data_IF_529447287371
#
_entry.id   IF_529447287371
#
_cell.length_a   1.000
_cell.length_b   1.000
_cell.length_c   1.000
_cell.angle_alpha   90.00
_cell.angle_beta   90.00
_cell.angle_gamma   90.00
#
_symmetry.space_group_name_H-M   'P 1'
#
loop_
_entity.id
_entity.type
_entity.pdbx_description
1 polymer ?
#
# COMPACT_ATOMS: atom_id res chain seq x y z
N UNK A 1 -5.81 -40.70 12.96
CA UNK A 1 -5.34 -42.03 13.37
C UNK A 1 -4.20 -41.46 14.17
N UNK A 2 -3.53 -41.78 15.50
CA UNK A 2 -1.95 -41.22 15.87
C UNK A 2 -1.71 -40.03 15.96
N UNK A 3 -0.88 -39.49 17.30
CA UNK A 3 0.01 -38.27 17.48
C UNK A 3 -0.83 -37.17 18.21
N UNK A 4 -1.09 -37.62 19.48
CA UNK A 4 -1.70 -36.13 20.09
C UNK A 4 -1.50 -36.83 21.45
N UNK A 5 -0.25 -36.24 22.25
CA UNK A 5 -0.31 -37.03 23.48
C UNK A 5 1.38 -36.63 24.34
N UNK A 6 1.87 -35.22 23.77
CA UNK A 6 2.81 -34.48 24.33
C UNK A 6 2.72 -33.17 24.57
N UNK A 7 1.92 -33.01 25.10
CA UNK A 7 2.05 -31.60 25.66
C UNK A 7 1.67 -30.43 26.64
N UNK A 8 1.46 -31.75 27.94
CA UNK A 8 0.94 -31.31 29.11
C UNK A 8 1.63 -31.36 30.54
N UNK A 9 3.05 -31.12 30.42
CA UNK A 9 3.86 -30.83 31.55
C UNK A 9 4.84 -30.00 31.66
N UNK A 10 4.46 -28.91 31.36
CA UNK A 10 5.51 -27.85 31.33
C UNK A 10 4.38 -26.33 31.56
N UNK A 11 4.13 -26.32 33.05
CA UNK A 11 2.96 -25.36 33.77
C UNK A 11 3.79 -24.77 34.87
N UNK A 12 4.49 -25.51 35.85
CA UNK A 12 4.63 -24.91 36.93
C UNK A 12 6.20 -24.83 36.96
N UNK A 13 7.20 -24.08 36.62
CA UNK A 13 8.20 -23.42 37.17
C UNK A 13 8.54 -22.22 36.44
N UNK A 14 7.91 -21.32 36.07
CA UNK A 14 8.26 -20.11 35.47
C UNK A 14 8.06 -18.68 36.44
N UNK A 15 8.21 -19.33 37.80
CA UNK A 15 7.85 -17.90 39.07
C UNK A 15 9.52 -16.76 39.34
N UNK A 16 10.53 -17.12 38.26
CA UNK A 16 12.03 -16.79 38.53
C UNK A 16 12.62 -16.01 37.37
N UNK A 17 13.30 -14.64 37.72
CA UNK A 17 13.95 -13.92 37.02
C UNK A 17 13.20 -13.28 36.28
N UNK A 18 11.77 -12.04 36.46
CA UNK A 18 11.37 -10.85 35.89
C UNK A 18 12.67 -9.71 35.79
N UNK A 19 13.65 -10.71 35.26
CA UNK A 19 14.79 -9.62 34.70
C UNK A 19 14.32 -8.39 33.48
N UNK A 20 13.97 -7.35 34.11
CA UNK A 20 13.34 -6.56 32.78
C UNK A 20 14.01 -6.46 31.56
N UNK A 21 13.23 -7.07 30.69
CA UNK A 21 13.67 -7.47 29.32
C UNK A 21 13.08 -5.61 28.95
N UNK A 22 13.95 -5.58 28.24
CA UNK A 22 13.86 -3.60 27.41
C UNK A 22 12.88 -3.27 26.50
N UNK A 23 12.53 -2.36 26.53
CA UNK A 23 11.24 -1.99 25.73
C UNK A 23 11.64 -1.86 24.19
N UNK A 24 13.42 -1.79 23.93
CA UNK A 24 14.17 -1.90 22.61
C UNK A 24 14.00 -3.62 22.37
N UNK A 25 14.31 -4.47 23.31
CA UNK A 25 13.86 -5.70 23.47
C UNK A 25 12.94 -6.39 22.88
N UNK A 26 11.87 -6.15 24.01
CA UNK A 26 10.33 -6.19 23.39
C UNK A 26 9.99 -5.96 22.18
N UNK A 27 10.20 -4.58 21.39
CA UNK A 27 10.25 -4.10 20.02
C UNK A 27 10.71 -5.07 19.18
N UNK A 28 12.34 -5.38 19.75
CA UNK A 28 12.85 -6.40 18.58
C UNK A 28 11.73 -7.72 18.58
N UNK A 29 11.43 -8.39 19.57
CA UNK A 29 11.03 -9.44 19.49
C UNK A 29 9.41 -9.50 19.06
N UNK A 30 8.76 -8.30 19.29
CA UNK A 30 7.61 -8.25 18.49
C UNK A 30 7.87 -7.66 16.96
N UNK A 31 9.03 -7.35 17.03
CA UNK A 31 9.22 -7.72 15.25
C UNK A 31 9.93 -8.34 14.27
N UNK A 32 10.62 -9.87 15.06
CA UNK A 32 10.56 -10.68 14.58
C UNK A 32 9.49 -10.77 13.24
N UNK A 33 10.16 -11.78 12.66
CA UNK A 33 8.81 -12.37 11.62
C UNK A 33 8.39 -13.59 12.01
N UNK A 34 6.84 -13.87 11.35
CA UNK A 34 6.49 -15.44 11.82
C UNK A 34 7.59 -16.01 11.47
N UNK A 35 7.68 -16.98 12.48
CA UNK A 35 8.52 -18.01 12.01
C UNK A 35 7.66 -19.17 11.11
N UNK A 36 7.59 -19.16 9.58
CA UNK A 36 6.61 -19.77 8.82
C UNK A 36 7.16 -20.88 8.45
N UNK A 37 7.04 -22.29 7.58
CA UNK A 37 7.06 -23.55 7.62
C UNK A 37 7.63 -23.27 6.10
N UNK A 38 8.43 -24.18 6.07
CA UNK A 38 9.25 -23.68 4.32
C UNK A 38 8.56 -23.68 3.05
N UNK A 39 7.06 -24.53 3.56
CA UNK A 39 5.77 -24.41 2.85
C UNK A 39 5.24 -23.11 2.08
N UNK A 40 4.63 -22.53 3.49
CA UNK A 40 4.10 -21.24 3.42
C UNK A 40 5.01 -20.41 3.19
N UNK A 41 6.23 -20.58 3.82
CA UNK A 41 7.26 -19.06 2.90
C UNK A 41 7.33 -19.25 1.26
N UNK A 42 7.37 -20.69 0.97
CA UNK A 42 7.13 -20.90 -0.57
C UNK A 42 6.15 -20.25 -1.19
N UNK A 43 5.02 -20.56 -0.98
CA UNK A 43 3.46 -20.40 -0.81
C UNK A 43 3.51 -18.70 -0.99
N UNK A 44 3.80 -17.94 -0.12
CA UNK A 44 4.13 -16.50 0.49
C UNK A 44 4.68 -15.69 -0.90
N UNK A 45 5.97 -16.57 -1.00
CA UNK A 45 6.76 -15.90 -2.10
C UNK A 45 6.40 -16.13 -3.83
N UNK A 46 5.74 -16.89 -3.88
CA UNK A 46 4.71 -16.94 -5.36
C UNK A 46 3.81 -16.21 -5.51
N UNK A 47 2.74 -16.29 -4.37
CA UNK A 47 2.41 -14.69 -4.30
C UNK A 47 2.27 -13.83 -4.33
N UNK A 48 3.32 -13.36 -3.61
CA UNK A 48 4.00 -12.07 -4.06
C UNK A 48 4.26 -11.96 -5.41
N UNK A 49 5.04 -12.86 -6.21
CA UNK A 49 5.75 -12.66 -7.51
C UNK A 49 4.61 -13.01 -8.26
N UNK A 50 3.05 -13.44 -8.07
CA UNK A 50 2.18 -12.97 -9.21
C UNK A 50 1.26 -12.36 -8.84
N UNK A 51 1.08 -11.86 -7.59
CA UNK A 51 0.73 -10.30 -7.10
C UNK A 51 1.83 -9.21 -8.27
N UNK A 52 2.83 -9.06 -8.00
CA UNK A 52 3.48 -8.18 -8.88
C UNK A 52 4.07 -8.30 -10.56
N UNK A 53 3.42 -9.47 -11.16
CA UNK A 53 3.25 -9.58 -12.32
C UNK A 53 1.85 -9.26 -12.47
N UNK A 54 0.84 -9.79 -11.59
CA UNK A 54 -0.53 -8.52 -11.67
C UNK A 54 -0.39 -7.31 -11.72
N UNK A 55 0.04 -6.70 -10.96
CA UNK A 55 0.34 -5.42 -10.98
C UNK A 55 0.72 -4.57 -11.71
N UNK A 56 2.15 -5.71 -12.84
CA UNK A 56 2.28 -5.06 -13.95
C UNK A 56 1.59 -4.62 -14.98
N UNK A 57 0.48 -5.34 -15.12
CA UNK A 57 -0.69 -5.20 -16.36
C UNK A 57 -1.82 -4.37 -15.81
N UNK A 58 -1.46 -3.50 -14.97
CA UNK A 58 -2.29 -2.06 -14.64
C UNK A 58 -1.69 -1.13 -15.34
N UNK A 59 -0.66 -0.51 -16.05
CA UNK A 59 -0.69 0.31 -17.20
C UNK A 59 -0.69 0.32 -18.47
N UNK A 60 -1.07 -1.34 -18.70
CA UNK A 60 -1.60 -1.60 -20.53
C UNK A 60 -2.72 -1.72 -19.71
N UNK A 61 -3.85 -2.05 -19.25
CA UNK A 61 -4.95 -1.67 -19.33
C UNK A 61 -5.64 -0.51 -19.19
N UNK A 62 -4.76 0.39 -18.22
CA UNK A 62 -5.34 2.09 -18.48
C UNK A 62 -4.93 2.20 -19.38
N UNK A 63 -4.03 2.43 -20.06
CA UNK A 63 -3.57 2.62 -21.82
C UNK A 63 -4.39 2.34 -22.52
N UNK A 64 -4.92 1.02 -22.58
CA UNK A 64 -5.59 0.11 -23.35
C UNK A 64 -6.96 1.20 -23.64
N UNK A 65 -7.84 1.26 -22.12
CA UNK A 65 -8.56 1.77 -21.48
C UNK A 65 -9.08 3.59 -22.38
N UNK A 66 -7.59 3.97 -22.47
CA UNK A 66 -7.41 5.12 -22.55
C UNK A 66 -7.15 5.41 -24.35
N UNK A 67 -6.66 4.09 -24.87
CA UNK A 67 -6.53 4.38 -26.81
C UNK A 67 -6.86 3.52 -27.30
N UNK A 68 -7.78 2.56 -27.03
CA UNK A 68 -8.51 1.40 -28.03
C UNK A 68 -10.22 2.05 -27.48
N UNK A 69 -10.38 3.24 -27.38
CA UNK A 69 -11.95 3.80 -27.32
C UNK A 69 -12.51 4.53 -28.26
N UNK A 70 -12.84 4.44 -29.43
CA UNK A 70 -12.99 5.24 -30.60
C UNK A 70 -13.88 6.16 -30.38
N UNK A 71 -14.70 6.50 -29.10
CA UNK A 71 -15.78 7.96 -29.16
C UNK A 71 -14.68 8.91 -28.82
N UNK A 72 -13.68 8.88 -27.55
CA UNK A 72 -12.83 9.79 -26.65
C UNK A 72 -12.19 9.31 -26.16
N UNK A 73 -10.82 9.84 -26.18
CA UNK A 73 -9.97 9.31 -24.96
C UNK A 73 -10.60 9.78 -23.60
N UNK A 74 -10.21 8.38 -22.67
CA UNK A 74 -10.63 8.51 -21.46
C UNK A 74 -9.65 9.31 -20.70
N UNK A 75 -9.90 10.28 -19.76
CA UNK A 75 -9.78 10.85 -18.52
C UNK A 75 -8.89 10.67 -17.57
N UNK A 76 -8.07 10.91 -17.15
CA UNK A 76 -6.96 9.74 -16.25
C UNK A 76 -7.53 9.77 -15.20
N UNK A 77 -7.89 11.04 -14.48
CA UNK A 77 -8.50 10.75 -13.29
C UNK A 77 -9.89 10.44 -13.05
N UNK A 78 -10.50 10.77 -13.82
CA UNK A 78 -11.79 9.64 -13.93
C UNK A 78 -11.88 8.83 -14.05
N UNK A 79 -10.91 8.12 -14.91
CA UNK A 79 -10.76 6.80 -15.09
C UNK A 79 -10.05 5.75 -13.90
N UNK A 80 -9.24 6.85 -13.22
CA UNK A 80 -8.66 6.33 -11.50
C UNK A 80 -9.87 5.93 -10.31
N UNK A 81 -10.61 7.29 -10.96
CA UNK A 81 -11.54 7.10 -9.86
C UNK A 81 -12.82 5.77 -10.36
N UNK A 82 -13.20 5.67 -11.33
CA UNK A 82 -13.96 4.74 -11.97
C UNK A 82 -13.16 3.29 -11.31
N UNK A 83 -11.78 3.36 -11.32
CA UNK A 83 -10.92 2.37 -11.36
C UNK A 83 -11.43 1.41 -9.80
N UNK A 84 -11.18 3.12 -9.01
CA UNK A 84 -11.37 2.61 -7.41
C UNK A 84 -13.20 2.62 -6.85
N UNK A 85 -13.87 3.04 -7.30
CA UNK A 85 -15.33 2.97 -7.35
C UNK A 85 -15.92 1.02 -7.40
N UNK A 86 -15.21 0.66 -8.77
CA UNK A 86 -15.36 -0.50 -9.07
C UNK A 86 -14.22 -1.57 -8.26
N UNK A 87 -13.57 -1.18 -7.38
CA UNK A 87 -12.60 -1.84 -6.80
C UNK A 87 -12.94 -1.52 -5.23
N UNK A 88 -13.84 -1.12 -4.47
CA UNK A 88 -14.77 -0.91 -3.68
C UNK A 88 -15.73 -1.74 -3.04
N UNK A 89 -16.52 -2.60 -3.65
CA UNK A 89 -17.57 -3.54 -3.54
C UNK A 89 -16.75 -4.42 -3.93
N UNK A 90 -16.04 -4.57 -4.38
CA UNK A 90 -14.75 -5.99 -4.67
C UNK A 90 -13.76 -6.12 -3.23
N UNK A 91 -13.35 -4.75 -2.80
CA UNK A 91 -12.53 -4.72 -1.51
C UNK A 91 -13.90 -5.48 -0.05
N UNK A 92 -14.97 -5.07 -0.48
CA UNK A 92 -16.24 -5.57 0.41
C UNK A 92 -16.13 -7.24 0.42
N UNK A 93 -16.30 -7.73 -1.24
CA UNK A 93 -16.77 -8.96 -0.84
C UNK A 93 -15.51 -9.82 -1.07
N UNK A 94 -14.19 -9.46 -1.32
CA UNK A 94 -13.44 -10.68 -1.70
C UNK A 94 -12.37 -10.62 -0.11
N UNK A 95 -12.67 -9.20 0.50
CA UNK A 95 -11.74 -8.99 2.11
C UNK A 95 -12.74 -9.23 2.99
N UNK A 96 -13.25 -8.27 3.13
CA UNK A 96 -14.52 -7.48 4.70
C UNK A 96 -15.32 -8.45 4.77
N UNK A 97 -15.68 -9.45 4.02
CA UNK A 97 -16.70 -10.49 4.38
C UNK A 97 -16.19 -11.64 4.82
N UNK A 98 -14.94 -12.30 4.23
CA UNK A 98 -14.32 -13.38 4.82
C UNK A 98 -13.59 -13.23 5.68
N UNK A 99 -13.19 -11.91 6.36
CA UNK A 99 -12.46 -11.80 7.56
C UNK A 99 -13.23 -11.28 8.50
N UNK A 100 -14.75 -10.85 8.26
CA UNK A 100 -15.71 -10.86 9.28
C UNK A 100 -16.31 -12.09 9.69
N UNK A 101 -16.40 -13.18 8.37
CA UNK A 101 -17.36 -15.13 8.94
C UNK A 101 -16.05 -15.55 9.60
N UNK A 102 -14.35 -15.24 9.17
CA UNK A 102 -13.67 -15.77 9.69
C UNK A 102 -13.29 -15.19 11.39
N UNK A 103 -13.28 -14.40 11.24
CA UNK A 103 -13.41 -13.42 13.10
C UNK A 103 -14.73 -14.20 13.75
N UNK A 104 -16.03 -14.19 13.24
CA UNK A 104 -16.98 -14.74 13.89
C UNK A 104 -16.46 -16.30 14.14
N UNK A 105 -16.11 -17.17 13.38
CA UNK A 105 -15.63 -18.36 13.20
C UNK A 105 -14.78 -18.68 14.24
N UNK A 106 -13.14 -17.97 15.14
CA UNK A 106 -12.70 -17.97 15.63
C UNK A 106 -13.42 -17.55 17.06
N UNK A 107 -14.27 -16.27 16.90
CA UNK A 107 -14.72 -16.15 18.49
C UNK A 107 -15.52 -17.17 19.01
N UNK A 108 -16.33 -17.95 17.82
CA UNK A 108 -17.22 -19.38 18.21
C UNK A 108 -16.62 -20.17 18.86
N UNK A 109 -15.21 -20.42 17.96
CA UNK A 109 -14.26 -21.43 18.83
C UNK A 109 -13.54 -20.98 19.66
N UNK A 110 -12.91 -19.81 20.10
CA UNK A 110 -12.43 -19.49 21.63
C UNK A 110 -13.87 -19.52 22.59
N UNK A 111 -15.25 -18.99 22.30
CA UNK A 111 -15.89 -18.79 23.43
C UNK A 111 -16.27 -20.83 23.73
N UNK A 112 -16.51 -21.46 23.04
CA UNK A 112 -16.62 -23.40 23.23
C UNK A 112 -15.37 -23.42 24.32
N UNK A 113 -14.24 -23.30 23.77
CA UNK A 113 -12.97 -23.25 24.78
C UNK A 113 -12.82 -22.75 25.79
N UNK A 114 -12.93 -21.78 25.62
CA UNK A 114 -13.61 -20.67 27.67
C UNK A 114 -14.65 -21.77 28.28
N UNK A 115 -15.76 -22.22 27.50
CA UNK A 115 -16.76 -22.76 27.95
C UNK A 115 -16.41 -23.98 28.82
N UNK A 116 -15.06 -24.49 27.92
CA UNK A 116 -14.93 -25.96 28.42
C UNK A 116 -13.81 -25.57 29.77
N UNK A 117 -12.78 -24.87 29.74
CA UNK A 117 -12.27 -24.34 30.50
C UNK A 117 -13.21 -23.99 31.95
N UNK A 118 -13.84 -23.07 31.42
CA UNK A 118 -14.94 -22.73 32.70
C UNK A 118 -15.91 -23.66 33.42
N UNK A 119 -15.67 -25.04 33.15
CA UNK A 119 -16.44 -26.20 32.96
C UNK A 119 -15.05 -27.01 34.35
N UNK A 120 -13.65 -27.29 33.66
CA UNK A 120 -12.53 -27.80 34.08
C UNK A 120 -12.34 -27.34 35.62
N UNK A 121 -12.79 -25.37 35.26
CA UNK A 121 -12.26 -24.44 36.89
C UNK A 121 -13.25 -24.74 37.41
N UNK A 122 -14.48 -24.71 37.35
CA UNK A 122 -15.81 -25.15 38.07
C UNK A 122 -15.19 -26.35 39.01
N UNK A 123 -15.22 -27.45 38.21
CA UNK A 123 -14.65 -28.67 39.16
C UNK A 123 -13.63 -28.64 39.71
N UNK A 124 -12.26 -28.13 39.56
CA UNK A 124 -11.21 -27.96 40.38
C UNK A 124 -11.40 -27.04 41.26
N UNK A 125 -12.43 -25.68 41.27
CA UNK A 125 -12.68 -24.55 42.49
C UNK A 125 -13.64 -25.07 43.33
N UNK A 126 -14.62 -26.68 43.04
CA UNK A 126 -15.53 -27.24 43.60
C UNK A 126 -15.02 -28.27 44.83
N UNK A 127 -13.93 -28.47 44.21
CA UNK A 127 -12.49 -28.97 44.57
C UNK A 127 -12.16 -28.29 46.22
N UNK A 128 -11.25 -27.41 45.19
CA UNK A 128 -10.58 -26.17 46.06
C UNK A 128 -11.42 -25.48 47.15
N UNK A 129 -12.98 -24.93 46.83
CA UNK A 129 -13.53 -24.64 47.63
C UNK A 129 -14.05 -25.70 49.40
N UNK A 130 -13.80 -26.69 48.94
CA UNK A 130 -13.68 -27.62 49.85
C UNK A 130 -12.57 -27.51 51.06
N UNK A 131 -11.23 -26.89 50.76
CA UNK A 131 -10.47 -26.65 51.25
C UNK A 131 -10.04 -25.41 51.70
N UNK A 132 -10.68 -24.19 51.37
CA UNK A 132 -10.71 -22.66 51.08
C UNK A 132 -11.36 -21.82 51.55
N UNK A 133 -11.83 -21.35 52.80
CA UNK A 133 -12.53 -20.36 52.99
C UNK A 133 -11.64 -19.36 54.08
N UNK A 134 -10.68 -18.12 53.52
CA UNK A 134 -10.23 -17.32 54.11
C UNK A 134 -9.67 -16.03 53.56
N UNK A 135 -10.07 -14.94 53.89
CA UNK A 135 -10.12 -13.23 53.88
C UNK A 135 -9.47 -12.93 52.33
N UNK A 136 -9.39 -11.72 52.56
CA UNK A 136 -8.73 -10.38 51.03
C UNK A 136 -8.55 -8.98 51.04
N UNK A 137 -8.93 -8.69 50.26
CA UNK A 137 -8.41 -6.81 49.78
C UNK A 137 -7.33 -6.45 49.19
N UNK A 138 -7.44 -5.17 48.48
CA UNK A 138 -7.88 -4.06 47.74
C UNK A 138 -6.95 -2.62 47.02
N UNK A 139 -7.93 -2.16 45.97
CA UNK A 139 -7.66 -0.92 45.62
C UNK A 139 -6.16 0.07 44.85
N UNK A 140 -6.78 1.23 43.97
CA UNK A 140 -6.04 2.02 42.46
C UNK A 140 -5.17 2.93 42.33
N UNK A 141 -5.74 4.57 41.65
CA UNK A 141 -5.07 5.12 40.58
C UNK A 141 -4.96 6.51 41.02
N UNK A 142 -4.68 7.59 40.13
CA UNK A 142 -4.09 8.00 38.39
C UNK A 142 -3.61 9.35 38.02
N UNK A 143 -3.34 10.12 36.97
CA UNK A 143 -3.33 11.17 36.36
C UNK A 143 -1.72 11.69 35.55
N UNK A 144 -0.95 12.92 34.77
CA UNK A 144 -1.97 14.04 34.43
C UNK A 144 -1.37 15.10 33.41
N UNK A 145 -1.51 16.04 32.47
CA UNK A 145 -0.86 16.90 31.40
C UNK A 145 0.09 16.99 30.59
N UNK A 146 0.15 17.97 29.80
CA UNK A 146 0.13 19.23 29.21
C UNK A 146 1.11 20.04 28.15
N UNK A 147 2.00 21.41 27.26
CA UNK A 147 1.18 22.41 27.08
C UNK A 147 1.63 22.85 25.74
N UNK A 148 1.55 24.42 25.07
CA UNK A 148 1.82 25.28 23.90
C UNK A 148 3.08 26.13 23.65
N UNK A 149 3.87 26.60 23.31
CA UNK A 149 3.12 27.74 21.85
C UNK A 149 4.12 28.49 20.93
N UNK A 150 4.40 29.20 20.00
CA UNK A 150 4.44 30.85 19.69
C UNK A 150 4.39 31.74 18.13
N UNK A 151 5.07 32.53 18.01
CA UNK A 151 4.65 33.67 16.68
C UNK A 151 6.19 34.37 16.06
N UNK A 152 6.10 34.94 14.78
CA UNK A 152 6.31 36.71 14.69
C UNK A 152 7.04 37.17 13.66
N UNK A 153 6.84 38.25 13.25
CA UNK A 153 7.13 39.81 11.81
C UNK A 153 8.44 39.29 10.88
N UNK A 154 7.99 41.03 10.73
CA UNK A 154 8.40 41.49 8.79
C UNK A 154 9.53 42.74 9.08
N UNK A 155 10.08 43.01 7.69
CA UNK A 155 11.09 44.31 7.40
C UNK A 155 10.27 45.32 6.76
N UNK A 156 11.16 46.21 6.07
CA UNK A 156 11.11 47.61 5.32
C UNK A 156 12.27 47.91 4.53
N UNK A 157 12.17 48.69 3.45
CA UNK A 157 13.21 48.95 2.04
C UNK A 157 13.34 50.53 1.94
N UNK A 158 14.32 50.57 0.63
CA UNK A 158 15.56 51.79 0.49
C UNK A 158 15.14 52.31 -0.73
N UNK A 159 15.89 53.30 -1.13
CA UNK A 159 15.67 54.31 -2.47
C UNK A 159 16.56 54.22 -3.34
N UNK A 160 16.77 54.99 -4.68
CA UNK A 160 17.14 54.83 -6.43
C UNK A 160 17.61 55.95 -6.77
N UNK A 161 18.50 55.27 -7.85
CA UNK A 161 19.51 56.01 -8.31
C UNK A 161 19.54 56.77 -9.78
N UNK A 162 20.42 58.04 -10.61
CA UNK A 162 19.58 58.51 -11.46
C UNK A 162 20.46 58.26 -13.20
N UNK A 163 20.29 58.74 -14.09
CA UNK A 163 19.89 58.27 -15.50
C UNK A 163 21.10 58.51 -16.22
N UNK A 164 22.27 58.72 -16.09
CA UNK A 164 23.06 58.27 -17.26
C UNK A 164 23.61 56.64 -16.77
N UNK A 165 23.70 56.13 -15.49
CA UNK A 165 23.68 54.89 -14.93
C UNK A 165 22.18 53.98 -15.73
N UNK A 166 21.38 55.12 -15.73
CA UNK A 166 20.00 53.65 -15.85
C UNK A 166 20.11 53.61 -17.56
N UNK A 167 21.06 54.34 -18.84
CA UNK A 167 21.54 54.01 -19.80
C UNK A 167 22.92 52.51 -20.01
N UNK A 168 23.63 52.56 -19.26
CA UNK A 168 24.89 51.72 -19.51
C UNK A 168 23.96 50.12 -18.36
N UNK A 169 23.00 50.91 -17.19
CA UNK A 169 22.20 49.69 -16.78
C UNK A 169 20.99 49.12 -17.82
N UNK A 170 20.47 49.80 -18.39
CA UNK A 170 19.38 49.29 -19.86
C UNK A 170 20.01 48.53 -20.68
N UNK A 171 21.30 49.00 -21.11
CA UNK A 171 22.44 47.89 -22.32
C UNK A 171 22.89 46.25 -21.16
N UNK A 172 22.79 47.17 -19.73
CA UNK A 172 23.77 45.62 -18.70
C UNK A 172 22.32 44.95 -18.75
N UNK A 173 21.31 45.90 -18.57
CA UNK A 173 19.66 44.77 -17.76
C UNK A 173 18.96 44.02 -19.43
N UNK A 174 19.78 44.38 -20.86
CA UNK A 174 19.05 44.05 -21.92
C UNK A 174 20.58 42.15 -22.13
N UNK A 175 21.55 42.52 -21.89
CA UNK A 175 22.54 41.12 -21.97
C UNK A 175 22.19 40.45 -20.63
N UNK A 176 21.98 41.57 -19.58
CA UNK A 176 21.50 40.57 -18.36
C UNK A 176 20.05 39.71 -18.31
N UNK A 177 19.68 40.41 -19.23
CA UNK A 177 18.36 39.83 -19.57
C UNK A 177 17.78 38.63 -20.59
N UNK A 178 18.74 38.53 -21.58
CA UNK A 178 19.07 37.25 -22.23
C UNK A 178 20.53 36.60 -21.36
N UNK A 179 21.11 37.19 -20.83
CA UNK A 179 21.97 35.69 -19.67
C UNK A 179 20.57 35.15 -18.74
N UNK A 180 20.09 35.79 -18.10
CA UNK A 180 19.13 35.31 -16.88
C UNK A 180 17.86 34.40 -17.83
N UNK A 181 17.12 34.96 -19.56
CA UNK A 181 16.62 34.26 -19.83
C UNK A 181 17.55 33.18 -20.49
N UNK A 182 18.73 32.95 -20.83
CA UNK A 182 19.15 31.71 -21.08
C UNK A 182 19.89 30.85 -19.77
N UNK A 183 19.57 31.71 -18.70
CA UNK A 183 19.74 31.01 -17.04
C UNK A 183 18.12 30.27 -16.59
N UNK A 184 17.01 31.16 -17.23
CA UNK A 184 15.93 30.47 -16.77
C UNK A 184 14.96 29.29 -17.59
N UNK A 185 15.58 29.77 -18.72
CA UNK A 185 15.24 28.51 -19.53
C UNK A 185 16.64 27.13 -19.79
N UNK A 186 17.39 27.11 -18.90
CA UNK A 186 18.16 26.25 -18.64
C UNK A 186 18.30 25.82 -16.73
N UNK A 187 17.20 26.60 -16.38
CA UNK A 187 16.04 26.45 -15.30
C UNK A 187 15.19 25.97 -15.06
N UNK A 188 14.63 26.12 -16.50
CA UNK A 188 13.20 25.47 -17.18
C UNK A 188 13.46 23.97 -17.02
N UNK A 189 14.63 23.53 -18.07
CA UNK A 189 15.49 22.40 -18.34
C UNK A 189 15.56 21.85 -17.54
N UNK A 190 16.40 22.37 -16.77
CA UNK A 190 16.28 21.90 -15.17
C UNK A 190 15.38 21.72 -14.08
N UNK A 191 14.01 22.19 -14.63
CA UNK A 191 13.17 22.21 -13.40
C UNK A 191 12.34 20.84 -14.25
N UNK A 192 12.10 20.81 -15.69
CA UNK A 192 11.75 19.30 -16.41
C UNK A 192 12.56 18.32 -15.99
N UNK A 193 14.17 18.42 -16.01
CA UNK A 193 14.60 17.29 -15.16
C UNK A 193 14.63 17.09 -13.98
N UNK A 194 14.44 17.90 -13.06
CA UNK A 194 14.24 17.95 -11.73
C UNK A 194 12.88 17.82 -11.07
N UNK A 195 11.67 17.99 -12.06
CA UNK A 195 10.43 17.23 -12.12
C UNK A 195 10.71 16.25 -12.38
N UNK A 196 11.00 15.35 -13.41
CA UNK A 196 11.31 13.91 -13.80
C UNK A 196 11.83 13.41 -12.58
N UNK A 197 12.87 13.74 -12.29
CA UNK A 197 13.74 13.23 -10.89
C UNK A 197 13.16 13.47 -9.51
N UNK A 198 12.51 14.83 -9.33
CA UNK A 198 11.55 14.74 -7.93
C UNK A 198 10.05 13.81 -7.77
N UNK A 199 9.72 13.48 -9.30
CA UNK A 199 8.72 12.70 -9.84
C UNK A 199 9.56 10.63 -9.10
N UNK A 200 10.42 10.52 -9.74
CA UNK A 200 11.12 9.33 -9.73
C UNK A 200 11.49 9.62 -7.81
N UNK A 201 11.77 10.40 -7.50
CA UNK A 201 11.81 10.51 -5.62
C UNK A 201 10.55 10.59 -4.88
N UNK A 202 9.58 10.94 -5.14
CA UNK A 202 7.92 10.71 -5.43
C UNK A 202 7.44 8.95 -5.50
N UNK A 203 8.68 8.66 -6.32
CA UNK A 203 8.23 7.57 -6.83
C UNK A 203 8.92 6.39 -6.05
N UNK A 204 10.01 7.05 -5.37
CA UNK A 204 10.40 6.40 -4.38
C UNK A 204 9.88 6.28 -2.91
N UNK A 205 9.02 7.33 -2.80
CA UNK A 205 7.80 7.20 -1.68
C UNK A 205 6.91 5.48 -1.24
N UNK A 206 7.00 4.87 -2.24
CA UNK A 206 6.18 3.91 -2.10
C UNK A 206 7.16 2.72 -1.15
N UNK A 207 8.65 2.87 -1.65
CA UNK A 207 9.93 2.27 -0.20
C UNK A 207 9.14 2.80 0.89
N UNK A 208 9.32 4.24 1.55
CA UNK A 208 8.76 4.33 2.70
C UNK A 208 7.13 3.57 2.84
N UNK A 209 6.33 3.19 2.05
CA UNK A 209 4.87 3.73 2.36
C UNK A 209 4.95 1.34 2.41
N UNK A 210 6.04 0.89 2.21
CA UNK A 210 6.18 -0.54 2.73
C UNK A 210 7.02 -0.51 3.75
N UNK A 211 7.72 0.23 4.19
CA UNK A 211 8.54 0.18 5.63
C UNK A 211 6.70 0.65 6.55
N UNK A 212 6.38 1.92 6.21
CA UNK A 212 5.06 2.32 6.97
C UNK A 212 4.16 1.01 7.24
N UNK A 213 3.81 -0.29 6.58
CA UNK A 213 3.17 -1.35 6.89
C UNK A 213 3.93 -1.92 7.69
N UNK A 214 5.39 -2.08 7.64
CA UNK A 214 5.80 -2.96 8.59
C UNK A 214 6.12 -2.46 10.01
N UNK A 215 6.06 -1.20 10.17
CA UNK A 215 6.00 -0.07 11.56
C UNK A 215 4.54 -0.58 11.82
N UNK A 216 3.24 0.07 11.39
CA UNK A 216 2.23 -0.11 11.77
C UNK A 216 1.39 -1.27 12.17
N UNK A 217 2.22 -2.37 11.89
CA UNK A 217 2.04 -3.81 11.48
C UNK A 217 1.40 -4.58 12.88
N UNK A 218 1.14 -3.83 13.96
CA UNK A 218 0.60 -4.12 15.25
C UNK A 218 -0.33 -2.79 15.62
N UNK A 219 -0.64 -1.91 15.11
CA UNK A 219 -1.30 -0.75 15.38
C UNK A 219 -2.71 -0.89 14.68
N UNK A 220 -2.46 -1.34 13.33
CA UNK A 220 -3.43 -1.23 12.10
C UNK A 220 -3.36 -2.47 11.93
N UNK A 221 -5.12 -2.90 11.21
CA UNK A 221 -5.36 -3.96 10.70
C UNK A 221 -4.77 -4.04 9.13
N UNK A 222 -4.76 -5.04 8.47
CA UNK A 222 -4.30 -5.05 6.87
C UNK A 222 -5.46 -4.01 6.45
N UNK A 223 -7.13 -4.75 6.64
CA UNK A 223 -8.08 -4.06 6.56
C UNK A 223 -8.01 -2.88 6.31
N UNK A 224 -8.03 -2.49 7.64
CA UNK A 224 -8.10 -0.62 8.00
C UNK A 224 -7.36 0.01 7.17
N UNK A 225 -5.97 -0.04 7.05
CA UNK A 225 -5.14 0.12 5.53
C UNK A 225 -5.46 -0.01 4.36
N UNK A 226 -6.21 -0.84 4.13
CA UNK A 226 -6.81 -1.09 2.26
C UNK A 226 -7.75 -0.32 2.30
N UNK A 227 -8.66 -0.23 3.34
CA UNK A 227 -10.36 1.56 3.43
C UNK A 227 -9.20 2.43 3.59
N UNK A 228 -8.42 2.68 4.44
CA UNK A 228 -8.06 3.97 4.20
C UNK A 228 -7.08 4.65 2.88
N UNK A 229 -6.53 3.62 2.34
CA UNK A 229 -6.11 3.98 1.02
C UNK A 229 -6.92 4.20 0.10
N UNK A 230 -8.10 3.08 -0.15
CA UNK A 230 -9.37 3.10 -0.73
C UNK A 230 -10.00 4.94 -0.51
N UNK A 231 -9.84 5.04 0.93
CA UNK A 231 -11.27 6.59 1.04
C UNK A 231 -10.31 7.38 0.69
N UNK A 232 -9.20 7.55 1.33
CA UNK A 232 -7.85 8.42 0.56
C UNK A 232 -7.98 8.82 -0.77
N UNK A 233 -8.03 7.49 -1.66
CA UNK A 233 -7.89 7.56 -2.94
C UNK A 233 -9.24 8.30 -3.62
N UNK A 234 -10.52 7.80 -3.09
CA UNK A 234 -11.80 8.69 -3.69
C UNK A 234 -11.65 9.75 -3.30
N UNK A 235 -11.50 10.55 -2.08
CA UNK A 235 -11.83 11.47 -1.39
C UNK A 235 -10.64 12.71 -2.26
N UNK A 236 -9.37 12.52 -2.76
CA UNK A 236 -8.08 12.99 -3.16
C UNK A 236 -8.91 13.04 -4.87
N UNK A 237 -9.18 12.11 -5.27
CA UNK A 237 -8.70 11.76 -7.07
C UNK A 237 -10.61 12.33 -7.54
N UNK A 238 -11.60 12.65 -7.05
CA UNK A 238 -13.42 12.61 -7.36
C UNK A 238 -12.96 14.09 -7.28
N UNK A 239 -12.86 14.99 -6.08
CA UNK A 239 -12.70 16.13 -6.20
C UNK A 239 -11.43 16.98 -7.29
N UNK A 240 -10.69 16.05 -7.46
CA UNK A 240 -9.35 16.45 -9.08
C UNK A 240 -9.42 16.40 -9.98
N UNK A 241 -10.61 15.14 -10.14
CA UNK A 241 -11.08 14.74 -11.35
C UNK A 241 -12.14 15.65 -12.00
N UNK A 242 -13.21 16.21 -10.89
CA UNK A 242 -14.16 16.87 -10.89
C UNK A 242 -13.59 18.64 -11.48
N UNK A 243 -12.64 19.15 -10.94
CA UNK A 243 -11.76 20.31 -11.34
C UNK A 243 -10.76 20.03 -12.14
N UNK A 244 -10.34 19.28 -12.40
CA UNK A 244 -9.41 19.21 -13.70
C UNK A 244 -9.70 18.58 -14.70
N UNK A 245 -10.36 17.74 -15.14
CA UNK A 245 -11.19 16.77 -16.22
C UNK A 245 -12.94 16.99 -16.87
N UNK A 246 -13.55 17.62 -15.59
CA UNK A 246 -14.56 18.19 -15.46
C UNK A 246 -16.28 17.09 -15.32
N UNK A 247 -16.98 17.38 -15.45
CA UNK A 247 -17.99 16.65 -15.36
C UNK A 247 -19.04 15.86 -16.16
N UNK A 248 -18.30 15.67 -17.45
CA UNK A 248 -18.84 14.68 -18.75
C UNK A 248 -18.02 13.20 -18.67
N UNK A 249 -18.94 12.84 -17.79
CA UNK A 249 -18.95 10.78 -17.83
C UNK A 249 -19.41 9.94 -18.74
N UNK A 250 -19.50 10.95 -19.97
CA UNK A 250 -20.47 10.21 -20.92
C UNK A 250 -19.70 9.10 -21.65
N UNK A 251 -18.64 8.68 -21.23
CA UNK A 251 -17.32 7.58 -21.62
C UNK A 251 -17.85 6.01 -21.24
N UNK A 252 -18.27 6.29 -19.89
CA UNK A 252 -19.08 5.09 -18.80
C UNK A 252 -20.19 4.88 -19.97
N UNK A 253 -20.87 5.12 -20.30
CA UNK A 253 -22.62 4.47 -20.95
C UNK A 253 -21.29 4.17 -22.54
N UNK A 254 -20.56 4.53 -23.24
CA UNK A 254 -19.95 4.13 -24.31
C UNK A 254 -19.19 3.19 -24.42
N UNK A 255 -18.47 2.75 -23.32
CA UNK A 255 -18.32 1.19 -23.27
C UNK A 255 -18.94 0.51 -23.34
N UNK A 256 -18.02 -0.47 -24.52
CA UNK A 256 -18.08 -1.71 -24.93
C UNK A 256 -18.05 -2.58 -23.55
N UNK A 257 -18.84 -3.55 -23.89
CA UNK A 257 -19.08 -5.39 -23.12
C UNK A 257 -17.23 -5.64 -22.46
N UNK A 258 -16.21 -5.64 -24.10
CA UNK A 258 -15.00 -6.00 -23.42
C UNK A 258 -14.25 -4.77 -22.84
N UNK A 259 -14.30 -3.62 -22.94
CA UNK A 259 -14.08 -2.60 -22.39
C UNK A 259 -13.78 -2.47 -20.44
N UNK A 260 -15.05 -2.93 -20.71
CA UNK A 260 -16.54 -3.11 -19.19
C UNK A 260 -15.49 -4.36 -18.15
N UNK A 261 -15.06 -5.16 -19.32
CA UNK A 261 -14.67 -6.43 -18.75
C UNK A 261 -13.08 -5.98 -18.24
N UNK A 262 -12.38 -5.44 -18.75
CA UNK A 262 -11.08 -4.84 -19.04
C UNK A 262 -10.97 -3.80 -17.16
N UNK A 263 -11.90 -3.30 -17.45
CA UNK A 263 -12.16 -2.42 -16.18
C UNK A 263 -11.94 -2.52 -14.82
N UNK A 264 -13.13 -3.55 -14.86
CA UNK A 264 -13.74 -4.79 -13.92
C UNK A 264 -12.42 -5.42 -13.38
N UNK A 265 -11.79 -5.76 -14.53
CA UNK A 265 -10.55 -7.10 -14.15
C UNK A 265 -9.60 -5.95 -13.61
N UNK A 266 -9.52 -4.78 -13.76
CA UNK A 266 -8.22 -3.73 -13.10
C UNK A 266 -8.87 -3.15 -11.64
N UNK A 267 -9.96 -2.94 -11.83
CA UNK A 267 -10.59 -3.13 -10.20
C UNK A 267 -10.25 -4.00 -9.55
N UNK A 268 -11.23 -4.46 -9.79
CA UNK A 268 -10.79 -5.91 -8.94
C UNK A 268 -10.19 -7.08 -8.38
N UNK A 269 -9.18 -7.51 -9.51
CA UNK A 269 -8.06 -8.49 -9.82
C UNK A 269 -6.89 -7.44 -9.73
N UNK A 270 -6.44 -6.31 -10.33
CA UNK A 270 -5.29 -5.85 -10.29
C UNK A 270 -5.39 -4.99 -8.71
N UNK A 271 -6.40 -4.09 -9.08
CA UNK A 271 -6.02 -3.13 -7.92
C UNK A 271 -6.61 -3.71 -6.13
N UNK A 272 -7.40 -4.30 -6.53
CA UNK A 272 -7.93 -5.17 -4.70
C UNK A 272 -7.17 -6.49 -4.93
N UNK A 273 -7.28 -7.11 -5.35
CA UNK A 273 -6.97 -8.57 -5.14
C UNK A 273 -5.38 -8.52 -4.94
N UNK A 274 -5.05 -7.96 -6.15
CA UNK A 274 -3.04 -7.63 -6.20
C UNK A 274 -2.68 -6.43 -5.21
N UNK A 275 -3.32 -5.72 -4.36
CA UNK A 275 -3.29 -4.69 -3.14
C UNK A 275 -3.48 -5.87 -2.05
N UNK A 276 -4.24 -6.25 -1.83
CA UNK A 276 -4.59 -7.31 -0.71
C UNK A 276 -3.54 -8.49 -0.80
N UNK A 277 -3.25 -9.20 -1.53
CA UNK A 277 -1.98 -10.56 -2.05
C UNK A 277 0.03 -9.59 -1.59
N UNK A 278 0.03 -8.05 -2.37
CA UNK A 278 1.19 -7.80 -1.72
C UNK A 278 1.17 -6.76 -0.38
N UNK A 279 0.27 -6.75 0.02
CA UNK A 279 0.05 -6.35 1.62
C UNK A 279 0.20 -8.21 2.15
N UNK A 280 -0.58 -8.84 2.24
CA UNK A 280 0.12 -9.52 3.02
C UNK A 280 0.69 -10.65 2.96
N UNK A 281 1.52 -10.81 1.39
CA UNK A 281 2.92 -10.81 1.41
C UNK A 281 4.15 -10.18 2.17
N UNK A 282 3.67 -8.89 2.03
CA UNK A 282 4.72 -8.00 2.58
C UNK A 282 5.27 -8.42 4.22
N UNK A 283 3.58 -8.52 4.85
CA UNK A 283 3.24 -8.77 6.65
C UNK A 283 3.93 -10.52 6.62
N UNK A 284 3.91 -11.10 5.96
CA UNK A 284 4.43 -12.36 6.13
C UNK A 284 6.35 -12.53 5.48
N UNK A 285 6.29 -12.29 4.22
CA UNK A 285 7.56 -12.91 3.66
C UNK A 285 8.37 -11.72 3.68
N UNK A 286 8.09 -10.42 4.46
CA UNK A 286 8.63 -9.14 4.41
C UNK A 286 9.03 -7.92 3.31
N UNK A 287 8.97 -6.60 3.84
CA UNK A 287 9.00 -5.66 2.59
C UNK A 287 10.79 -6.24 1.81
N UNK A 288 11.89 -6.31 2.29
CA UNK A 288 12.91 -6.40 1.28
C UNK A 288 12.60 -7.43 0.25
N UNK A 289 12.21 -9.10 0.73
CA UNK A 289 11.83 -9.91 -0.23
C UNK A 289 11.10 -9.86 -1.63
N UNK A 290 9.45 -8.12 -1.02
CA UNK A 290 8.66 -8.32 -1.57
C UNK A 290 9.02 -7.19 -2.95
N UNK A 291 10.10 -6.13 -2.26
CA UNK A 291 10.68 -5.60 -3.08
C UNK A 291 11.35 -6.15 -4.23
N UNK A 292 12.20 -7.25 -4.13
CA UNK A 292 12.87 -7.87 -5.03
C UNK A 292 11.85 -7.82 -6.50
N UNK A 293 10.89 -8.63 -5.98
CA UNK A 293 10.03 -8.49 -7.20
C UNK A 293 9.31 -7.52 -7.56
N UNK A 294 9.30 -6.41 -7.09
CA UNK A 294 8.89 -5.09 -7.94
C UNK A 294 9.45 -4.87 -9.40
N UNK A 295 10.59 -5.38 -9.82
CA UNK A 295 10.94 -5.71 -11.19
C UNK A 295 10.23 -6.49 -12.01
N UNK A 296 9.61 -7.48 -11.35
CA UNK A 296 8.58 -8.26 -12.38
C UNK A 296 7.19 -7.25 -12.75
N UNK A 297 6.70 -6.25 -12.75
CA UNK A 297 5.86 -5.43 -12.79
C UNK A 297 6.43 -4.74 -14.02
N UNK A 298 7.77 -4.78 -14.77
CA UNK A 298 8.12 -4.49 -15.77
C UNK A 298 7.52 -5.74 -16.81
N UNK A 299 7.82 -6.93 -16.75
CA UNK A 299 7.72 -8.14 -17.26
C UNK A 299 6.17 -8.39 -17.50
N UNK A 300 5.63 -7.94 -16.64
CA UNK A 300 3.91 -8.20 -16.50
C UNK A 300 3.37 -6.97 -17.46
N UNK A 301 4.10 -6.07 -17.34
CA UNK A 301 3.90 -5.00 -18.58
C UNK A 301 4.29 -5.28 -20.04
N UNK A 302 5.51 -5.50 -20.31
CA UNK A 302 5.83 -6.29 -21.31
C UNK A 302 4.48 -7.39 -21.58
N UNK A 303 4.59 -8.42 -21.17
CA UNK A 303 3.26 -9.73 -21.50
C UNK A 303 2.17 -8.65 -21.45
N UNK A 304 1.20 -8.15 -21.09
CA UNK A 304 0.53 -7.18 -21.43
C UNK A 304 0.36 -6.83 -22.07
N UNK A 305 1.46 -5.50 -22.58
CA UNK A 305 1.42 -4.63 -24.37
C UNK A 305 1.16 -5.85 -25.44
N UNK A 306 1.84 -6.77 -25.23
CA UNK A 306 1.95 -8.06 -26.35
C UNK A 306 0.74 -8.44 -26.58
N UNK A 307 0.08 -8.94 -25.58
CA UNK A 307 -1.33 -9.94 -25.28
C UNK A 307 -2.39 -8.48 -25.91
N UNK A 308 -2.67 -7.27 -25.05
CA UNK A 308 -3.83 -6.68 -24.81
C UNK A 308 -3.81 -5.54 -25.71
N UNK A 309 -2.60 -5.15 -26.58
CA UNK A 309 -2.19 -3.72 -27.30
C UNK A 309 -2.19 -4.15 -28.77
N UNK A 310 -2.04 -5.56 -28.57
CA UNK A 310 -0.81 -6.47 -30.00
C UNK A 310 0.74 -5.40 -29.80
N UNK A 311 1.37 -4.77 -29.55
CA UNK A 311 2.58 -3.77 -29.81
C UNK A 311 3.57 -5.00 -29.52
N UNK A 312 3.89 -5.73 -30.51
CA UNK A 312 4.52 -6.39 -31.45
C UNK A 312 6.36 -6.05 -31.14
N UNK A 313 7.37 -5.65 -30.21
CA UNK A 313 8.34 -5.16 -30.48
C UNK A 313 9.16 -5.97 -31.96
N UNK A 314 9.62 -4.38 -33.14
CA UNK A 314 10.05 -4.32 -33.97
C UNK A 314 11.74 -4.52 -33.76
N UNK A 315 12.02 -4.14 -32.61
CA UNK A 315 13.92 -4.00 -32.61
C UNK A 315 14.07 -5.38 -32.58
N UNK A 316 15.65 -5.92 -32.82
CA UNK A 316 16.21 -6.79 -33.21
C UNK A 316 16.41 -7.33 -31.54
N UNK A 317 16.56 -6.38 -30.31
CA UNK A 317 17.00 -6.29 -28.85
C UNK A 317 16.06 -7.45 -28.24
N UNK A 318 14.66 -7.46 -28.60
CA UNK A 318 13.92 -8.40 -28.35
C UNK A 318 13.59 -9.24 -28.89
N UNK A 319 14.40 -10.27 -29.57
CA UNK A 319 13.90 -11.54 -30.25
C UNK A 319 13.98 -12.60 -29.26
N UNK A 320 14.40 -12.75 -27.86
CA UNK A 320 14.41 -14.05 -26.89
C UNK A 320 13.02 -14.14 -26.96
N UNK A 321 11.72 -13.01 -27.11
CA UNK A 321 10.59 -13.11 -26.79
C UNK A 321 10.16 -14.17 -27.83
N UNK A 322 10.88 -13.73 -29.06
CA UNK A 322 10.10 -14.82 -30.71
C UNK A 322 10.35 -15.96 -29.98
N UNK A 323 11.25 -16.59 -29.27
CA UNK A 323 11.64 -17.64 -28.19
C UNK A 323 10.47 -18.48 -27.53
N UNK A 324 10.02 -17.19 -27.14
CA UNK A 324 9.00 -17.67 -25.87
C UNK A 324 7.14 -18.20 -26.77
N UNK A 325 7.16 -17.06 -28.24
CA UNK A 325 5.94 -16.95 -28.75
C UNK A 325 5.58 -18.26 -28.75
N UNK A 326 5.77 -19.43 -29.31
CA UNK A 326 5.05 -20.63 -29.08
C UNK A 326 4.52 -21.44 -28.35
N UNK A 327 4.93 -20.66 -27.13
CA UNK A 327 4.81 -21.75 -26.03
C UNK A 327 3.20 -20.97 -25.30
N UNK A 328 3.00 -20.13 -26.16
CA UNK A 328 1.98 -18.17 -25.56
C UNK A 328 0.93 -19.04 -26.62
N UNK A 329 0.93 -20.40 -27.55
CA UNK A 329 -0.25 -20.30 -28.65
C UNK A 329 -1.26 -21.74 -27.96
N UNK A 330 -0.38 -21.96 -26.90
CA UNK A 330 -1.36 -23.41 -25.93
C UNK A 330 -2.47 -22.70 -25.22
#
# INVERSE_FOLDING_TARGET
MGGSKQQLAAADGSNVQGKGMTVAQQLRAKAALPQLSKFEYAFWVVMALLAQLNWGLYPVCTRYLQTATNYKSIPTLQLAVAINVIAYPALLIFYTIPSMLCARFAKRNQQQQWQQQRQQQQCITALDMASSASCGALEVPPALLSTDQSTSKAAVAAPQLPLKERLVARARVAAVATAVGAVVALQALTNIYAARLALAYLCRWPSSYFVLLQVTRHLVTGEQILWANRNVALLLFTPLSLIIEGTDWSWVVLLTPAEWGILVYTGVSIYTLGNSLVQSATRQVGSPLVSVFLSMRLIGSILGSIVLLHDVPRSPVTWPIKLLLPLLKL
#
